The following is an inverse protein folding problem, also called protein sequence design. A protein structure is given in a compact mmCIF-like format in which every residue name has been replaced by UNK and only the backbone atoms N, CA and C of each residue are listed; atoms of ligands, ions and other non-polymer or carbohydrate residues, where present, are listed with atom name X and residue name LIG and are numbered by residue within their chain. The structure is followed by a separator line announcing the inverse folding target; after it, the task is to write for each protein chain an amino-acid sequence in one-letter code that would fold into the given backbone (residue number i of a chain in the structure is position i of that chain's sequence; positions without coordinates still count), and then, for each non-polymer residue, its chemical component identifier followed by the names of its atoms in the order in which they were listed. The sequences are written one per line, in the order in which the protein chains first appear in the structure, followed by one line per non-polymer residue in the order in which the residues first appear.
data_IF_388992381964
#
_entry.id   IF_388992381964
#
_cell.length_a   1.000
_cell.length_b   1.000
_cell.length_c   1.000
_cell.angle_alpha   90.00
_cell.angle_beta   90.00
_cell.angle_gamma   90.00
#
_symmetry.space_group_name_H-M   'P 1'
#
loop_
_entity.id
_entity.type
_entity.pdbx_description
1 polymer ?
#
# COMPACT_ATOMS: atom_id res chain seq x y z
N UNK A 1 0.12 14.52 17.04
CA UNK A 1 0.14 13.58 16.16
C UNK A 1 1.25 13.59 14.80
N UNK A 2 2.50 12.86 14.64
CA UNK A 2 3.55 12.47 14.10
C UNK A 2 3.01 12.20 13.13
N UNK A 3 3.84 12.61 11.64
CA UNK A 3 3.24 12.07 10.51
C UNK A 3 3.89 10.81 10.27
N UNK A 4 3.32 9.73 9.52
CA UNK A 4 3.89 8.83 9.04
C UNK A 4 4.38 9.07 7.71
N UNK A 5 5.97 9.32 7.74
CA UNK A 5 6.65 9.86 6.59
C UNK A 5 7.00 8.49 6.04
N UNK A 6 6.65 8.04 4.18
CA UNK A 6 6.73 6.61 3.85
C UNK A 6 8.73 6.81 3.65
N UNK A 7 9.25 6.22 3.89
CA UNK A 7 10.43 6.04 3.71
C UNK A 7 10.65 4.31 2.62
N UNK A 8 11.72 5.14 1.93
CA UNK A 8 12.27 3.57 1.19
C UNK A 8 12.02 2.37 1.02
N UNK A 9 12.26 2.02 2.92
CA UNK A 9 12.35 0.40 3.38
C UNK A 9 10.83 0.42 3.57
N UNK A 10 10.14 1.32 3.98
CA UNK A 10 8.42 1.15 4.23
C UNK A 10 7.92 0.61 2.92
N UNK A 11 8.04 0.98 2.07
CA UNK A 11 7.42 1.47 0.22
C UNK A 11 7.97 -0.35 -0.18
N UNK A 12 8.82 -0.45 0.13
CA UNK A 12 9.33 -1.97 -0.79
C UNK A 12 8.52 -3.23 0.04
N UNK A 13 8.96 -2.95 1.47
CA UNK A 13 7.85 -3.61 2.42
C UNK A 13 6.11 -3.91 2.19
N UNK A 14 5.62 -2.57 1.72
CA UNK A 14 4.37 -2.11 1.16
C UNK A 14 3.95 -2.97 -0.16
N UNK A 15 4.87 -3.09 -0.93
CA UNK A 15 5.06 -3.42 -2.36
C UNK A 15 5.02 -4.92 -2.16
N UNK A 16 6.02 -5.36 -1.25
CA UNK A 16 6.11 -6.95 -1.34
C UNK A 16 4.65 -7.59 -0.67
N UNK A 17 4.18 -6.81 0.06
CA UNK A 17 3.04 -7.17 0.73
C UNK A 17 2.09 -7.58 0.07
N UNK A 18 1.45 -5.76 -0.76
CA UNK A 18 0.86 -5.83 -1.87
C UNK A 18 0.66 -7.02 -3.10
N UNK A 19 1.81 -7.24 -3.55
CA UNK A 19 2.12 -8.33 -4.19
C UNK A 19 1.52 -10.40 -3.79
N UNK A 20 1.60 -10.07 -2.40
CA UNK A 20 1.10 -11.52 -1.92
C UNK A 20 -0.07 -11.31 -1.96
N UNK A 21 -0.55 -10.28 -1.36
CA UNK A 21 -2.54 -9.93 -1.26
C UNK A 21 -2.84 -10.30 -2.86
N UNK A 22 -2.49 -9.51 -3.74
CA UNK A 22 -2.64 -9.45 -4.48
C UNK A 22 -2.38 -11.18 -5.72
N UNK A 23 -1.46 -12.09 -5.46
CA UNK A 23 -1.30 -13.80 -5.93
C UNK A 23 -2.30 -14.23 -5.16
N UNK A 24 -2.46 -14.21 -3.76
CA UNK A 24 -3.57 -14.96 -2.90
C UNK A 24 -5.09 -14.69 -3.21
N UNK A 25 -5.54 -13.54 -4.51
CA UNK A 25 -6.58 -13.41 -5.07
C UNK A 25 -7.23 -12.54 -3.81
N UNK A 26 -6.78 -11.89 -2.69
CA UNK A 26 -7.70 -10.91 -1.77
C UNK A 26 -7.70 -9.81 -2.01
N UNK A 27 -6.51 -9.06 -2.90
CA UNK A 27 -7.13 -7.70 -3.55
C UNK A 27 -7.74 -8.19 -4.72
N UNK A 28 -8.48 -7.91 -5.00
CA UNK A 28 -9.03 -7.21 -6.21
C UNK A 28 -8.73 -5.69 -5.95
N UNK A 29 -8.32 -5.81 -7.52
CA UNK A 29 -7.97 -3.97 -7.88
C UNK A 29 -8.93 -3.13 -8.25
N UNK A 30 -10.08 -3.28 -6.63
CA UNK A 30 -11.39 -2.62 -6.55
C UNK A 30 -11.04 -0.87 -5.87
N UNK A 31 -11.60 -0.28 -6.31
CA UNK A 31 -11.24 1.30 -5.59
C UNK A 31 -12.01 1.18 -4.75
N UNK A 32 -11.51 0.77 -3.26
CA UNK A 32 -11.84 0.77 -1.54
C UNK A 32 -10.64 0.37 -1.05
N UNK A 33 -11.31 0.82 0.23
CA UNK A 33 -11.20 0.29 1.81
C UNK A 33 -10.72 -1.14 1.35
N UNK A 34 -10.33 -2.27 0.97
CA UNK A 34 -10.54 -3.30 1.63
C UNK A 34 -9.75 -4.07 2.54
N UNK A 35 -10.67 -5.45 3.26
CA UNK A 35 -10.02 -5.90 4.30
C UNK A 35 -8.39 -6.42 4.18
N UNK A 36 -7.81 -6.49 2.71
CA UNK A 36 -6.42 -6.73 2.56
C UNK A 36 -5.85 -5.12 3.04
N UNK A 37 -6.03 -4.18 2.58
CA UNK A 37 -5.37 -2.99 3.41
C UNK A 37 -5.27 -3.02 4.44
N UNK A 38 -6.26 -3.71 5.52
CA UNK A 38 -6.08 -3.82 6.89
C UNK A 38 -4.81 -3.80 7.47
N UNK A 39 -5.07 -5.34 6.89
CA UNK A 39 -4.00 -6.53 7.02
C UNK A 39 -2.32 -5.88 6.52
N UNK A 40 -2.31 -5.67 5.48
CA UNK A 40 -1.28 -4.35 5.04
C UNK A 40 -0.67 -3.75 5.74
N UNK A 41 -1.34 -2.55 6.85
CA UNK A 41 -1.13 -1.62 7.33
C UNK A 41 -1.21 -2.56 9.04
N UNK A 42 -1.37 -3.38 9.71
CA UNK A 42 -1.56 -3.96 10.86
C UNK A 42 0.36 -4.73 10.45
N UNK A 43 0.53 -5.28 9.35
CA UNK A 43 1.97 -6.10 9.20
C UNK A 43 3.11 -4.81 9.39
N UNK A 44 2.40 -3.68 8.28
CA UNK A 44 3.59 -2.73 7.93
C UNK A 44 3.73 -2.22 9.73
N UNK A 45 3.17 -2.01 10.47
CA UNK A 45 3.25 -1.42 11.56
C UNK A 45 3.84 -2.55 12.60
N UNK A 46 3.45 -3.76 12.51
CA UNK A 46 4.47 -4.54 13.29
C UNK A 46 6.11 -4.62 12.76
N UNK A 47 5.88 -4.12 11.74
CA UNK A 47 7.60 -4.70 10.79
C UNK A 47 8.48 -3.34 11.37
N UNK A 48 7.24 -2.27 11.24
CA UNK A 48 8.20 -1.15 11.43
C UNK A 48 8.38 -0.14 12.62
N UNK A 49 7.31 -0.52 13.26
CA UNK A 49 6.93 0.08 14.87
C UNK A 49 6.01 1.55 13.86
N UNK A 50 5.66 1.82 12.99
CA UNK A 50 5.14 3.47 12.86
C UNK A 50 3.16 3.21 12.47
N UNK A 51 2.71 4.04 13.01
CA UNK A 51 1.27 3.96 13.16
C UNK A 51 0.55 3.84 11.64
N UNK A 52 0.68 3.25 10.95
CA UNK A 52 0.56 2.58 9.44
C UNK A 52 -1.35 2.62 9.70
N UNK A 53 -2.29 3.14 8.82
CA UNK A 53 -3.90 2.89 9.03
C UNK A 53 -3.60 2.56 7.66
N UNK A 54 -4.88 1.50 7.46
CA UNK A 54 -5.68 1.17 5.96
C UNK A 54 -5.65 2.65 4.72
N UNK A 55 -6.15 3.57 5.50
CA UNK A 55 -6.16 4.85 4.69
C UNK A 55 -5.07 5.23 4.25
N UNK A 56 -4.12 5.59 4.75
CA UNK A 56 -2.61 5.97 4.57
C UNK A 56 -1.86 4.77 3.63
N UNK A 57 -2.09 3.10 3.61
CA UNK A 57 -2.15 2.29 2.71
C UNK A 57 -2.77 2.33 1.06
N UNK A 58 -4.13 2.45 1.52
CA UNK A 58 -4.73 2.73 0.46
C UNK A 58 -4.44 4.29 -0.49
N UNK A 59 -4.10 5.50 0.30
CA UNK A 59 -3.75 6.34 -0.42
C UNK A 59 -2.38 6.14 -1.25
N UNK A 60 -1.55 5.95 -0.56
CA UNK A 60 0.16 5.16 -1.11
C UNK A 60 -0.34 4.54 -2.32
N UNK A 61 -1.01 3.33 -2.40
CA UNK A 61 -1.76 2.45 -3.47
C UNK A 61 -2.60 3.36 -4.63
N UNK A 62 -2.85 4.18 -4.45
CA UNK A 62 -3.47 4.83 -5.47
C UNK A 62 -2.42 6.27 -6.16
N UNK A 63 -1.83 6.73 -4.99
CA UNK A 63 -0.51 7.20 -5.56
C UNK A 63 0.14 6.48 -6.84
N UNK A 64 0.80 5.44 -6.36
CA UNK A 64 1.45 4.47 -7.05
C UNK A 64 0.98 3.71 -8.30
N UNK A 65 -0.37 3.48 -8.28
CA UNK A 65 -0.88 3.12 -9.27
C UNK A 65 -1.64 3.99 -10.19
N UNK A 66 -1.55 5.48 -10.06
CA UNK A 66 -2.00 6.40 -10.70
C UNK A 66 -0.35 7.22 -11.63
N UNK A 67 0.25 6.81 -10.72
CA UNK A 67 2.06 7.10 -11.41
C UNK A 67 2.27 6.01 -12.37
N UNK A 68 2.12 4.79 -12.08
CA UNK A 68 2.39 3.87 -13.23
C UNK A 68 1.29 3.70 -14.36
N UNK A 69 0.28 4.24 -14.36
CA UNK A 69 -0.58 4.54 -15.52
C UNK A 69 -0.39 5.83 -15.82
N UNK A 70 -0.10 6.83 -15.39
CA UNK A 70 0.42 8.19 -16.18
C UNK A 70 1.44 7.74 -16.80
N UNK A 71 2.56 6.79 -16.68
CA UNK A 71 3.80 6.79 -17.01
C UNK A 71 3.36 5.83 -18.61
N UNK A 72 2.39 4.95 -18.36
CA UNK A 72 2.12 4.18 -19.33
C UNK A 72 1.31 5.32 -20.75
N UNK A 73 0.62 6.03 -20.44
CA UNK A 73 0.25 7.20 -21.32
C UNK A 73 0.89 8.00 -22.09
N UNK A 74 1.97 8.60 -20.85
CA UNK A 74 3.28 8.77 -21.91
C UNK A 74 4.30 8.70 -22.52
N UNK A 75 4.16 7.32 -22.79
CA UNK A 75 5.47 6.42 -24.01
C UNK A 75 4.17 6.04 -25.12
#
# INVERSE_FOLDING_TARGET
MAAVFWVQGDLQLFLAMLIDETRAGTIHFTWGNTTAFQQIAERLQQQTGKNYTSDMVNREFHRLHTRYYSWQEAL
#
